data_IF_921515871501
#
_entry.id   IF_921515871501
#
_cell.length_a   1.000
_cell.length_b   1.000
_cell.length_c   1.000
_cell.angle_alpha   90.00
_cell.angle_beta   90.00
_cell.angle_gamma   90.00
#
_symmetry.space_group_name_H-M   'P 1'
#
loop_
_entity.id
_entity.type
_entity.pdbx_description
1 polymer ?
#
# COMPACT_ATOMS: atom_id res chain seq x y z
N UNK A 1 -21.49 -28.96 18.55
CA UNK A 1 -20.32 -28.35 19.42
C UNK A 1 -19.21 -29.31 20.04
N UNK A 2 -19.53 -30.65 19.91
CA UNK A 2 -18.03 -30.59 20.35
C UNK A 2 -17.16 -30.78 18.88
N UNK A 3 -17.40 -30.97 18.04
CA UNK A 3 -15.97 -30.73 17.02
C UNK A 3 -15.47 -29.30 16.85
N UNK A 4 -16.70 -27.82 17.18
CA UNK A 4 -15.87 -26.63 17.51
C UNK A 4 -14.62 -26.90 18.77
N UNK A 5 -15.35 -27.38 19.51
CA UNK A 5 -13.78 -27.27 20.57
C UNK A 5 -12.83 -28.14 20.23
N UNK A 6 -12.81 -29.41 19.65
CA UNK A 6 -11.61 -29.63 18.95
C UNK A 6 -10.86 -29.05 17.91
N UNK A 7 -11.50 -28.04 17.13
CA UNK A 7 -10.65 -27.29 16.72
C UNK A 7 -9.91 -26.31 17.32
N UNK A 8 -10.41 -25.80 18.39
CA UNK A 8 -10.07 -24.63 19.29
C UNK A 8 -8.54 -25.53 20.24
N UNK A 9 -8.43 -26.40 19.79
CA UNK A 9 -7.04 -27.22 21.08
C UNK A 9 -6.23 -27.48 20.18
N UNK A 10 -6.25 -27.51 18.77
CA UNK A 10 -5.07 -27.63 18.04
C UNK A 10 -4.46 -26.66 17.63
N UNK A 11 -4.94 -25.09 17.65
CA UNK A 11 -4.20 -23.93 17.59
C UNK A 11 -3.05 -23.63 18.79
N UNK A 12 -3.10 -24.89 19.82
CA UNK A 12 -2.40 -24.45 20.92
C UNK A 12 -0.76 -24.97 21.14
N UNK A 13 0.07 -25.79 20.30
CA UNK A 13 0.79 -26.53 20.27
C UNK A 13 1.96 -25.66 19.37
N UNK A 14 3.01 -25.36 19.97
CA UNK A 14 4.14 -25.53 19.35
C UNK A 14 4.55 -23.74 18.52
N UNK A 15 4.15 -22.53 19.50
CA UNK A 15 5.30 -21.79 19.16
C UNK A 15 6.72 -21.69 19.71
N UNK A 16 7.52 -22.63 19.22
CA UNK A 16 8.77 -22.24 19.75
C UNK A 16 9.46 -21.41 18.67
N UNK A 17 9.25 -20.08 19.35
CA UNK A 17 9.78 -18.98 18.67
C UNK A 17 11.36 -19.20 18.43
N UNK A 18 11.71 -19.53 17.57
CA UNK A 18 12.92 -20.00 16.81
C UNK A 18 13.68 -18.64 16.63
N UNK A 19 14.55 -17.75 17.65
CA UNK A 19 14.39 -16.79 17.82
C UNK A 19 15.04 -16.00 16.35
N UNK A 20 14.31 -15.28 15.36
CA UNK A 20 14.50 -15.25 14.17
C UNK A 20 16.18 -13.67 13.93
N UNK A 21 16.55 -13.56 15.17
CA UNK A 21 17.64 -12.68 15.15
C UNK A 21 18.49 -13.62 15.92
N UNK A 22 19.74 -13.96 14.77
CA UNK A 22 21.14 -14.87 15.35
C UNK A 22 22.82 -14.07 14.88
N UNK A 23 23.47 -14.49 15.38
CA UNK A 23 24.84 -13.72 15.03
C UNK A 23 25.25 -14.85 13.86
N UNK A 24 25.37 -13.56 12.61
CA UNK A 24 26.56 -14.59 11.19
C UNK A 24 27.86 -13.56 10.72
N UNK A 25 28.01 -13.37 9.72
CA UNK A 25 28.40 -12.97 8.79
C UNK A 25 28.35 -11.77 7.78
N UNK A 26 28.67 -10.96 7.60
CA UNK A 26 28.56 -10.42 5.82
C UNK A 26 29.97 -9.19 5.45
N UNK A 27 30.24 -9.49 4.02
CA UNK A 27 31.24 -8.65 3.73
C UNK A 27 30.94 -7.16 3.75
N UNK A 28 31.52 -6.33 4.25
CA UNK A 28 31.88 -5.01 4.58
C UNK A 28 32.61 -4.61 3.91
N UNK A 29 32.90 -3.75 2.96
CA UNK A 29 34.35 -3.15 2.21
C UNK A 29 35.36 -4.76 2.37
N UNK A 30 35.17 -5.25 1.61
CA UNK A 30 35.80 -6.60 1.08
C UNK A 30 36.47 -7.65 2.51
N UNK A 31 35.89 -6.71 3.53
CA UNK A 31 36.41 -8.12 4.91
C UNK A 31 34.97 -8.63 5.58
N UNK A 32 34.99 -9.77 6.08
CA UNK A 32 34.37 -10.71 6.68
C UNK A 32 33.77 -10.01 8.11
N UNK A 33 32.63 -9.35 8.68
CA UNK A 33 32.16 -8.60 9.59
C UNK A 33 31.83 -9.19 10.06
N UNK A 34 31.66 -9.42 11.56
CA UNK A 34 30.02 -9.73 12.26
C UNK A 34 28.95 -9.13 12.38
N UNK A 35 27.78 -9.72 12.47
CA UNK A 35 26.50 -8.98 11.92
C UNK A 35 25.24 -9.72 12.60
N UNK A 36 24.57 -9.19 13.13
CA UNK A 36 23.43 -9.34 13.84
C UNK A 36 22.26 -9.96 12.43
N UNK A 37 21.54 -10.80 12.21
CA UNK A 37 21.02 -11.35 11.38
C UNK A 37 19.66 -11.52 11.36
N UNK A 38 18.86 -10.73 10.67
CA UNK A 38 17.16 -11.18 10.96
C UNK A 38 16.49 -11.58 10.17
N UNK A 39 16.12 -12.75 10.17
CA UNK A 39 15.19 -13.26 9.15
C UNK A 39 13.91 -13.22 9.09
N UNK A 40 12.95 -12.65 7.76
CA UNK A 40 11.92 -12.42 7.62
C UNK A 40 11.28 -12.73 6.31
N UNK A 41 9.66 -13.36 6.41
CA UNK A 41 9.01 -13.60 6.00
C UNK A 41 8.50 -12.36 4.58
N UNK A 42 9.13 -11.17 4.87
CA UNK A 42 9.06 -10.20 3.97
C UNK A 42 9.26 -10.09 3.31
N UNK A 43 9.22 -9.15 1.42
CA UNK A 43 9.96 -8.58 0.77
C UNK A 43 11.28 -7.99 0.85
N UNK A 44 12.32 -7.88 0.36
CA UNK A 44 13.30 -6.86 0.23
C UNK A 44 12.69 -5.73 0.26
N UNK A 45 11.52 -5.47 -0.28
CA UNK A 45 11.57 -3.82 -0.87
C UNK A 45 10.96 -3.27 0.54
N UNK A 46 9.96 -3.96 1.10
CA UNK A 46 9.14 -3.87 2.44
C UNK A 46 10.35 -3.52 3.51
N UNK A 47 10.97 -4.83 3.50
CA UNK A 47 12.01 -4.14 4.44
C UNK A 47 12.95 -3.11 4.71
N UNK A 48 13.40 -2.91 3.35
CA UNK A 48 14.43 -1.81 3.06
C UNK A 48 13.75 -0.57 3.22
N UNK A 49 12.20 -0.55 3.04
CA UNK A 49 11.20 0.23 3.02
C UNK A 49 10.93 0.66 4.74
N UNK A 50 10.68 -0.56 5.58
CA UNK A 50 10.71 -0.14 7.12
C UNK A 50 12.07 0.38 7.81
N UNK A 51 13.15 -0.53 7.50
CA UNK A 51 14.45 0.20 7.92
C UNK A 51 14.40 1.46 7.92
N UNK A 52 14.09 1.74 6.59
CA UNK A 52 14.61 3.31 6.28
C UNK A 52 13.34 4.63 7.33
N UNK A 53 12.44 4.15 7.14
CA UNK A 53 11.55 5.07 8.01
C UNK A 53 11.94 4.39 9.10
N UNK A 54 12.23 3.73 9.75
CA UNK A 54 12.12 3.65 11.31
C UNK A 54 13.48 4.25 11.76
N UNK A 55 14.77 4.58 10.76
CA UNK A 55 15.87 5.32 10.98
C UNK A 55 16.01 6.58 11.05
N UNK A 56 14.97 6.79 10.15
CA UNK A 56 14.58 8.48 10.21
C UNK A 56 13.76 9.05 10.90
N UNK A 57 12.30 8.16 11.66
CA UNK A 57 11.99 8.39 13.06
C UNK A 57 13.47 8.28 14.04
N UNK A 58 14.01 7.41 14.01
CA UNK A 58 15.27 7.50 15.01
C UNK A 58 16.19 8.75 15.23
N UNK A 59 16.18 9.32 14.03
CA UNK A 59 17.24 10.42 13.59
C UNK A 59 16.80 11.70 14.00
N UNK A 60 15.48 12.23 13.95
CA UNK A 60 14.25 13.38 13.25
C UNK A 60 14.17 13.75 14.73
N UNK A 61 14.71 13.61 16.10
CA UNK A 61 14.55 13.89 17.13
C UNK A 61 15.57 15.37 17.75
N UNK A 62 15.47 16.34 17.17
CA UNK A 62 15.61 17.51 16.89
C UNK A 62 16.80 18.57 16.33
N UNK A 63 17.29 18.11 14.95
CA UNK A 63 18.41 18.87 14.86
C UNK A 63 17.89 18.71 12.58
N UNK A 64 17.42 19.52 12.12
CA UNK A 64 17.71 20.05 10.69
C UNK A 64 18.67 18.99 9.58
N UNK A 65 19.45 18.31 10.30
CA UNK A 65 20.13 17.07 9.29
C UNK A 65 19.37 16.21 8.97
N UNK A 66 18.67 16.40 7.93
CA UNK A 66 17.77 15.66 6.92
C UNK A 66 18.76 14.54 6.03
N UNK A 67 19.75 14.04 6.85
CA UNK A 67 20.30 13.16 5.84
C UNK A 67 21.39 12.38 6.66
N UNK A 68 21.57 11.56 7.00
CA UNK A 68 22.83 10.28 7.51
C UNK A 68 22.65 9.01 6.64
N UNK A 69 21.22 8.67 6.04
CA UNK A 69 21.30 8.00 4.86
C UNK A 69 21.99 7.50 3.84
N UNK A 70 22.87 6.89 3.62
CA UNK A 70 23.67 6.99 2.19
C UNK A 70 23.73 5.31 1.88
N UNK A 71 23.34 5.21 0.87
CA UNK A 71 23.75 3.87 0.27
C UNK A 71 25.27 3.36 -0.27
N UNK A 72 25.88 2.70 0.40
CA UNK A 72 27.25 2.04 0.20
C UNK A 72 27.47 1.85 -1.47
N UNK A 73 28.78 2.01 -1.83
CA UNK A 73 29.23 1.01 -2.88
C UNK A 73 29.01 -0.21 -2.89
N UNK A 74 28.37 -0.93 -1.63
CA UNK A 74 28.55 -2.61 -1.14
C UNK A 74 26.82 -2.79 -1.15
N UNK A 75 26.10 -1.79 -1.48
CA UNK A 75 24.82 -2.25 -0.45
C UNK A 75 24.49 -1.99 0.20
N UNK A 76 25.07 -1.26 1.11
CA UNK A 76 24.68 -0.91 2.58
C UNK A 76 23.49 0.63 2.76
N UNK A 77 22.48 0.19 3.61
CA UNK A 77 22.18 1.71 4.42
C UNK A 77 22.95 1.90 5.17
N UNK A 78 23.53 2.72 5.51
CA UNK A 78 24.83 3.48 6.47
C UNK A 78 24.11 4.79 6.93
N UNK A 79 23.77 4.32 8.70
CA UNK A 79 23.50 5.25 9.04
C UNK A 79 24.56 5.80 10.48
N UNK A 80 24.93 7.01 10.55
CA UNK A 80 25.98 7.83 11.10
C UNK A 80 25.48 8.22 12.15
N UNK A 81 26.35 7.94 13.26
CA UNK A 81 25.83 8.70 14.49
C UNK A 81 24.62 8.16 15.34
N UNK A 82 24.73 6.63 14.59
CA UNK A 82 22.91 6.51 15.90
C UNK A 82 23.23 6.34 17.43
N UNK A 83 22.63 6.65 18.12
CA UNK A 83 22.68 5.93 19.21
C UNK A 83 21.48 5.17 19.28
N UNK A 84 22.24 3.84 19.74
CA UNK A 84 21.28 2.93 20.57
C UNK A 84 20.74 3.25 21.72
N UNK A 85 19.39 2.85 21.96
CA UNK A 85 18.67 2.45 23.68
C UNK A 85 20.17 2.03 24.96
N UNK A 86 19.60 3.06 25.39
CA UNK A 86 21.15 3.00 26.50
C UNK A 86 22.30 2.51 26.07
N UNK A 87 23.11 2.57 24.80
CA UNK A 87 24.39 2.94 24.21
C UNK A 87 24.58 4.08 25.28
N UNK A 88 26.23 3.91 25.82
CA UNK A 88 27.17 4.97 25.90
C UNK A 88 27.33 5.99 25.06
N UNK A 89 27.64 4.88 24.10
CA UNK A 89 28.32 6.42 23.06
C UNK A 89 27.55 6.00 21.36
N UNK A 90 27.93 7.01 20.93
CA UNK A 90 27.03 7.23 19.18
C UNK A 90 27.74 5.96 18.79
N UNK A 91 27.17 4.96 17.21
CA UNK A 91 27.34 4.41 16.49
C UNK A 91 27.41 4.31 15.08
N UNK A 92 27.92 3.77 14.35
CA UNK A 92 27.65 3.89 12.91
C UNK A 92 26.78 1.74 12.58
N UNK A 93 25.56 2.40 12.14
CA UNK A 93 24.63 1.16 11.87
C UNK A 93 24.54 1.10 10.40
N UNK A 94 25.30 -0.30 9.73
CA UNK A 94 24.95 -0.77 8.43
C UNK A 94 24.34 -1.77 8.66
N UNK A 95 23.32 -1.62 7.76
CA UNK A 95 22.14 -2.76 7.31
C UNK A 95 22.33 -2.82 5.69
N UNK A 96 22.13 -4.28 5.16
CA UNK A 96 21.82 -4.95 4.21
C UNK A 96 20.89 -5.80 4.71
N UNK A 97 19.57 -5.79 3.09
CA UNK A 97 18.58 -6.69 3.33
C UNK A 97 19.06 -7.60 2.16
N UNK A 98 18.85 -8.95 2.05
CA UNK A 98 19.27 -10.05 1.06
C UNK A 98 17.91 -10.60 0.97
N UNK A 99 17.88 -10.72 -0.50
CA UNK A 99 16.29 -11.70 -0.70
C UNK A 99 16.47 -13.27 -0.38
N UNK A 100 15.63 -13.91 0.31
CA UNK A 100 16.26 -15.15 0.89
C UNK A 100 14.95 -16.06 0.20
N UNK A 101 15.14 -17.48 0.08
CA UNK A 101 13.95 -18.30 -0.73
C UNK A 101 14.46 -18.41 -2.69
N UNK A 102 13.84 -19.15 -2.98
CA UNK A 102 13.54 -19.24 -4.35
C UNK A 102 13.07 -18.63 -5.09
N UNK A 103 12.88 -18.41 -6.42
CA UNK A 103 12.32 -17.15 -7.30
C UNK A 103 10.49 -16.90 -6.85
N UNK A 104 9.83 -17.69 -5.84
CA UNK A 104 8.55 -17.35 -5.84
C UNK A 104 8.13 -17.04 -4.22
N UNK A 105 9.82 -17.10 -3.36
CA UNK A 105 9.05 -16.50 -1.82
C UNK A 105 9.79 -15.24 -1.38
N UNK A 106 8.88 -14.94 -0.84
CA UNK A 106 9.32 -13.53 -0.41
C UNK A 106 9.68 -12.90 0.67
N UNK A 107 10.90 -13.88 1.25
CA UNK A 107 11.55 -13.79 2.10
C UNK A 107 12.78 -13.08 2.07
N UNK A 108 13.04 -12.40 3.17
CA UNK A 108 14.24 -11.41 3.12
C UNK A 108 15.29 -11.79 4.45
N UNK A 109 16.52 -11.18 4.44
CA UNK A 109 17.26 -11.29 5.48
C UNK A 109 18.07 -9.94 5.65
N UNK A 110 17.95 -9.65 6.98
CA UNK A 110 18.56 -8.24 7.44
C UNK A 110 19.52 -8.71 8.27
N UNK A 111 21.18 -7.84 7.79
CA UNK A 111 22.44 -7.87 8.06
C UNK A 111 22.32 -6.47 8.74
N UNK A 112 22.57 -6.45 10.18
CA UNK A 112 22.95 -5.47 10.54
C UNK A 112 24.52 -5.80 10.84
N UNK A 113 25.83 -4.81 10.90
CA UNK A 113 26.99 -4.45 11.17
C UNK A 113 27.01 -3.00 11.92
N UNK A 114 27.55 -3.41 13.26
CA UNK A 114 28.06 -1.85 14.08
C UNK A 114 29.26 -1.45 14.00
N UNK A 115 29.36 -0.20 13.59
CA UNK A 115 30.85 0.52 13.58
C UNK A 115 30.64 1.43 14.44
N UNK A 116 32.20 1.39 15.24
CA UNK A 116 32.36 2.52 16.16
C UNK A 116 33.42 3.41 15.77
N UNK A 117 33.63 3.38 14.57
CA UNK A 117 34.73 4.36 13.68
C UNK A 117 34.33 3.70 12.50
N UNK A 118 35.94 4.79 11.91
CA UNK A 118 36.22 4.30 10.13
C UNK A 118 36.45 3.06 9.51
N UNK A 119 37.04 2.04 10.16
CA UNK A 119 37.26 0.77 10.52
C UNK A 119 37.37 -0.05 11.57
N UNK A 120 36.76 0.55 12.66
CA UNK A 120 36.16 -0.58 14.08
C UNK A 120 34.77 -0.99 14.00
N UNK A 121 35.11 -2.37 14.29
CA UNK A 121 33.47 -2.81 14.14
C UNK A 121 33.23 -3.66 15.15
N UNK A 122 31.78 -3.34 15.99
CA UNK A 122 31.36 -4.21 17.37
C UNK A 122 31.81 -5.79 17.09
N UNK A 123 31.91 -7.02 18.08
CA UNK A 123 32.14 -8.25 17.96
C UNK A 123 31.46 -8.79 19.46
N UNK A 124 30.73 -9.50 19.06
CA UNK A 124 31.00 -10.35 20.77
C UNK A 124 31.87 -10.67 21.77
N UNK A 125 32.93 -10.41 21.21
CA UNK A 125 33.71 -10.63 22.04
C UNK A 125 34.68 -9.32 22.65
N UNK A 126 34.54 -8.46 21.56
CA UNK A 126 35.34 -6.81 22.09
C UNK A 126 34.19 -6.01 22.58
N UNK A 127 33.26 -6.02 22.29
CA UNK A 127 31.78 -5.45 22.55
C UNK A 127 30.19 -6.53 23.02
N UNK A 128 30.33 -6.74 23.99
CA UNK A 128 29.45 -8.00 23.89
C UNK A 128 27.82 -7.51 24.29
N UNK A 129 28.19 -6.19 24.97
CA UNK A 129 27.07 -5.10 25.15
C UNK A 129 26.45 -4.65 24.15
N UNK A 130 27.42 -4.20 23.35
CA UNK A 130 26.55 -3.52 22.13
C UNK A 130 26.26 -4.27 21.08
N UNK A 131 26.80 -5.55 20.95
CA UNK A 131 25.89 -6.69 20.25
C UNK A 131 24.73 -7.19 20.93
N UNK A 132 24.41 -6.67 22.14
CA UNK A 132 23.04 -7.29 22.45
C UNK A 132 22.33 -6.46 22.32
N UNK A 133 22.74 -4.86 22.57
CA UNK A 133 21.55 -3.73 22.24
C UNK A 133 21.47 -3.86 20.51
N UNK A 134 22.22 -4.41 19.86
CA UNK A 134 22.08 -4.51 18.38
C UNK A 134 21.02 -5.74 18.28
N UNK A 135 21.00 -6.39 18.98
CA UNK A 135 19.67 -7.91 18.67
C UNK A 135 18.79 -7.78 19.33
N UNK A 136 18.64 -6.65 20.25
CA UNK A 136 17.34 -5.87 21.05
C UNK A 136 16.95 -4.90 19.82
N UNK A 137 17.43 -3.68 18.89
CA UNK A 137 16.81 -3.64 18.02
C UNK A 137 16.40 -4.10 16.73
N UNK A 138 16.89 -5.24 16.48
CA UNK A 138 16.83 -6.19 15.31
C UNK A 138 15.52 -6.96 15.48
N UNK A 139 15.61 -7.19 17.03
CA UNK A 139 13.80 -7.94 17.43
C UNK A 139 12.92 -6.85 17.54
N UNK A 140 12.82 -5.59 17.80
CA UNK A 140 12.18 -5.07 17.63
C UNK A 140 11.72 -4.10 16.02
N UNK A 141 12.75 -4.53 15.32
CA UNK A 141 12.45 -4.14 14.14
C UNK A 141 11.66 -4.99 13.21
N UNK A 142 11.42 -6.29 13.50
CA UNK A 142 10.37 -7.12 13.03
C UNK A 142 8.82 -6.63 13.35
N UNK A 143 7.96 -6.00 14.52
CA UNK A 143 6.92 -5.80 14.66
C UNK A 143 6.69 -4.57 14.00
N UNK A 144 8.02 -3.80 13.84
CA UNK A 144 7.98 -2.27 13.00
C UNK A 144 7.71 -2.97 11.30
N UNK A 145 8.55 -3.37 11.00
CA UNK A 145 8.34 -4.22 9.32
C UNK A 145 7.11 -4.53 9.26
N UNK A 146 5.90 -5.50 10.24
CA UNK A 146 4.79 -6.11 10.53
C UNK A 146 4.09 -4.71 9.99
N UNK A 147 3.94 -4.06 10.84
CA UNK A 147 3.34 -2.52 10.66
C UNK A 147 3.39 -1.56 9.36
N UNK A 148 5.12 -1.40 8.73
CA UNK A 148 4.88 -0.48 7.69
C UNK A 148 4.15 -1.46 6.95
N UNK A 149 4.32 -3.02 6.71
CA UNK A 149 3.85 -3.84 5.83
C UNK A 149 2.10 -3.81 5.48
N UNK A 150 1.66 -3.64 6.38
CA UNK A 150 0.10 -3.31 6.78
C UNK A 150 -0.34 -1.65 6.54
N UNK A 151 0.80 -0.49 6.86
CA UNK A 151 0.04 0.78 6.45
C UNK A 151 0.70 0.69 5.06
N UNK A 152 1.71 -0.24 4.47
CA UNK A 152 1.21 -0.11 2.49
C UNK A 152 0.28 -0.46 2.03
N UNK A 153 -0.21 -1.99 2.66
CA UNK A 153 -1.61 -2.31 2.62
C UNK A 153 -2.81 -1.66 2.07
N UNK A 154 -2.73 -1.17 2.99
CA UNK A 154 -3.84 0.22 3.86
C UNK A 154 -3.86 0.97 2.23
N UNK A 155 -2.59 1.51 2.55
CA UNK A 155 -2.80 2.83 1.05
C UNK A 155 -2.61 2.38 0.19
N UNK A 156 -2.67 1.38 0.03
CA UNK A 156 -3.20 0.23 -1.58
C UNK A 156 -4.50 -0.03 -1.95
N UNK A 157 -4.84 -0.40 -0.47
CA UNK A 157 -6.05 -0.62 -0.72
C UNK A 157 -7.32 0.78 -0.66
N UNK A 158 -6.50 1.91 0.07
CA UNK A 158 -7.92 3.36 0.08
C UNK A 158 -7.29 3.97 -1.59
N UNK A 159 -6.62 3.33 -2.15
CA UNK A 159 -6.55 3.74 -3.55
C UNK A 159 -7.39 2.83 -4.60
N UNK A 160 -7.25 2.03 -4.29
CA UNK A 160 -8.40 1.26 -5.22
C UNK A 160 -9.92 1.77 -4.71
N UNK A 161 -9.91 1.84 -3.43
CA UNK A 161 -11.46 2.56 -2.78
C UNK A 161 -11.81 3.44 -3.01
N UNK A 162 -10.88 4.23 -3.24
CA UNK A 162 -11.06 6.35 -4.25
C UNK A 162 -11.25 5.92 -5.93
N UNK A 163 -9.92 4.72 -6.52
CA UNK A 163 -11.07 4.45 -7.75
C UNK A 163 -12.60 4.37 -8.13
N UNK A 164 -12.83 2.96 -6.82
CA UNK A 164 -14.39 2.48 -7.47
C UNK A 164 -15.17 3.70 -7.08
N UNK A 165 -15.15 4.47 -6.19
CA UNK A 165 -15.54 5.67 -5.47
C UNK A 165 -16.20 6.67 -7.01
N UNK A 166 -14.91 6.86 -7.27
CA UNK A 166 -14.78 7.79 -8.34
C UNK A 166 -15.97 7.27 -9.76
N UNK A 167 -15.76 5.99 -10.26
CA UNK A 167 -16.68 5.67 -10.90
C UNK A 167 -17.92 5.18 -10.71
N UNK A 168 -18.09 5.00 -8.94
CA UNK A 168 -19.80 5.34 -8.84
C UNK A 168 -20.30 6.45 -9.02
N UNK A 169 -19.20 7.56 -8.54
CA UNK A 169 -20.28 8.87 -8.38
C UNK A 169 -20.75 9.02 -10.19
N UNK A 170 -19.50 8.30 -11.17
CA UNK A 170 -20.07 9.05 -12.50
C UNK A 170 -21.08 8.33 -13.00
N UNK A 171 -21.15 7.03 -12.85
CA UNK A 171 -21.95 6.62 -13.66
C UNK A 171 -23.49 6.99 -12.69
N UNK A 172 -23.27 7.09 -11.42
CA UNK A 172 -24.69 7.73 -10.80
C UNK A 172 -24.96 9.10 -11.58
N UNK A 173 -24.30 9.82 -11.74
CA UNK A 173 -24.42 11.51 -12.84
C UNK A 173 -24.77 10.85 -14.13
N UNK A 174 -24.08 9.97 -14.56
CA UNK A 174 -24.62 9.49 -16.20
C UNK A 174 -26.04 8.72 -16.24
N UNK A 175 -26.50 8.04 -15.18
CA UNK A 175 -27.59 7.73 -14.39
C UNK A 175 -29.02 8.76 -14.72
N UNK A 176 -28.43 9.92 -13.80
CA UNK A 176 -29.49 10.94 -13.76
C UNK A 176 -29.59 11.91 -14.94
N UNK A 177 -28.75 11.92 -15.68
CA UNK A 177 -28.94 12.03 -17.09
C UNK A 177 -29.31 11.46 -18.25
N UNK A 178 -29.03 10.34 -18.01
CA UNK A 178 -30.46 9.50 -19.22
C UNK A 178 -31.79 9.64 -18.24
N UNK A 179 -32.21 10.17 -16.56
CA UNK A 179 -33.31 9.52 -16.64
C UNK A 179 -34.24 11.60 -16.99
N UNK A 180 -32.76 12.44 -17.26
CA UNK A 180 -33.73 13.97 -17.39
C UNK A 180 -33.78 13.32 -19.35
N UNK A 181 -32.99 12.93 -19.59
CA UNK A 181 -32.93 12.40 -21.24
C UNK A 181 -34.78 11.96 -21.52
N UNK A 182 -35.15 10.55 -20.60
CA UNK A 182 -36.28 9.90 -21.18
C UNK A 182 -37.14 10.59 -20.56
N UNK A 183 -37.54 11.93 -19.36
CA UNK A 183 -38.19 12.34 -19.15
C UNK A 183 -38.77 13.48 -19.96
N UNK A 184 -37.61 14.27 -20.92
CA UNK A 184 -37.51 15.17 -21.79
C UNK A 184 -38.47 14.90 -23.35
N UNK A 185 -38.14 13.17 -23.18
CA UNK A 185 -38.44 12.78 -24.18
C UNK A 185 -40.02 12.40 -24.06
N UNK A 186 -40.20 11.79 -23.19
CA UNK A 186 -41.60 11.43 -22.90
C UNK A 186 -42.38 12.57 -23.68
N UNK A 187 -42.43 13.59 -22.73
CA UNK A 187 -43.15 15.04 -23.11
C UNK A 187 -42.68 15.42 -24.33
N UNK A 188 -41.87 15.36 -25.03
CA UNK A 188 -41.94 15.46 -26.69
C UNK A 188 -42.99 13.97 -27.46
N UNK A 189 -42.88 13.35 -27.07
CA UNK A 189 -43.79 12.39 -27.34
C UNK A 189 -45.35 12.84 -27.14
N UNK A 190 -45.83 13.12 -25.95
CA UNK A 190 -46.98 13.96 -25.70
C UNK A 190 -47.38 14.61 -26.56
N UNK A 191 -46.20 15.89 -26.56
CA UNK A 191 -46.72 16.91 -27.35
C UNK A 191 -46.87 16.70 -28.88
N UNK A 192 -46.15 15.94 -29.35
CA UNK A 192 -46.07 14.92 -30.97
C UNK A 192 -47.52 14.53 -31.05
N UNK A 193 -47.96 13.93 -29.98
CA UNK A 193 -49.06 12.98 -30.13
C UNK A 193 -50.08 14.32 -30.30
N UNK A 194 -50.46 14.95 -29.16
CA UNK A 194 -51.30 16.03 -29.36
C UNK A 194 -51.64 16.79 -30.86
N UNK A 195 -50.08 17.55 -30.92
CA UNK A 195 -49.89 18.32 -32.67
C UNK A 195 -51.06 16.84 -33.74
N UNK A 196 -50.16 15.78 -33.47
CA UNK A 196 -50.66 14.84 -34.65
C UNK A 196 -52.14 14.80 -34.76
N UNK A 197 -53.03 14.67 -33.39
CA UNK A 197 -54.65 15.13 -33.21
C UNK A 197 -55.36 15.89 -33.68
N UNK A 198 -54.41 16.96 -33.29
CA UNK A 198 -55.07 18.41 -34.00
C UNK A 198 -55.43 18.47 -35.43
N UNK A 199 -53.60 17.59 -36.01
CA UNK A 199 -53.51 18.13 -37.60
C UNK A 199 -54.39 17.33 -38.20
N UNK A 200 -54.70 16.05 -37.36
CA UNK A 200 -55.97 15.23 -38.45
C UNK A 200 -57.22 16.01 -38.13
N UNK A 201 -58.26 16.19 -37.23
CA UNK A 201 -58.98 17.39 -37.16
C UNK A 201 -58.93 17.80 -38.33
N UNK A 202 -57.94 18.89 -38.30
CA UNK A 202 -57.90 20.13 -39.14
C UNK A 202 -58.12 19.69 -40.41
N UNK A 203 -57.23 18.86 -40.80
CA UNK A 203 -57.53 17.95 -42.32
C UNK A 203 -59.06 17.63 -42.41
N UNK A 204 -59.73 16.91 -41.58
CA UNK A 204 -60.93 16.79 -42.06
C UNK A 204 -62.03 17.73 -41.73
N UNK A 205 -61.69 18.80 -41.48
CA UNK A 205 -62.43 19.91 -41.89
C UNK A 205 -62.33 20.60 -43.07
N UNK A 206 -60.76 20.73 -43.33
CA UNK A 206 -60.40 21.36 -44.84
C UNK A 206 -61.04 20.17 -45.94
N UNK A 207 -60.77 18.80 -45.55
CA UNK A 207 -61.31 17.92 -46.72
C UNK A 207 -63.38 18.02 -46.82
N UNK A 208 -63.45 17.99 -46.08
CA UNK A 208 -65.40 18.49 -45.72
C UNK A 208 -65.51 19.67 -46.47
N UNK A 209 -64.68 20.75 -46.38
CA UNK A 209 -64.88 22.07 -47.18
C UNK A 209 -64.53 22.02 -49.16
N UNK A 210 -63.67 21.25 -48.99
CA UNK A 210 -62.93 21.33 -50.73
C UNK A 210 -64.03 19.91 -51.18
N UNK A 211 -64.58 18.89 -50.48
CA UNK A 211 -65.85 18.21 -51.21
C UNK A 211 -66.93 19.15 -51.28
N UNK A 212 -67.42 19.94 -49.99
CA UNK A 212 -68.29 20.68 -50.74
C UNK A 212 -68.37 21.70 -51.86
N UNK A 213 -67.19 22.37 -51.83
CA UNK A 213 -66.77 23.10 -53.39
C UNK A 213 -66.87 22.37 -54.63
N UNK A 214 -66.50 21.33 -54.11
CA UNK A 214 -66.35 20.44 -55.95
C UNK A 214 -67.92 20.10 -55.99
N UNK A 215 -68.77 19.54 -55.19
CA UNK A 215 -70.28 19.83 -55.17
C UNK A 215 -71.11 20.87 -55.86
N UNK A 216 -70.33 22.16 -55.11
CA UNK A 216 -70.98 23.29 -55.81
C UNK A 216 -70.70 23.41 -57.42
N UNK A 217 -69.31 22.87 -57.78
CA UNK A 217 -68.91 22.73 -59.28
C UNK A 217 -69.87 22.08 -60.37
N UNK A 218 -70.46 20.91 -60.00
CA UNK A 218 -71.33 20.17 -60.81
C UNK A 218 -72.65 20.84 -61.44
N UNK A 219 -72.82 21.73 -60.67
CA UNK A 219 -74.41 22.22 -60.90
C UNK A 219 -73.68 23.34 -61.94
#
# INVERSE_FOLDING_TARGET
MKRIFTLLTFLLVTLSVFSQVQMGQIDLQKKSRQAVVLYTQYSQEIVEGAIKEKMDQLGNKGKENKSLISLSKSNFYEFKGARLPNAHRDVDLYFKTERRGGKNKNESAVYLVVGKGPDDFATTTTDPDLMDKAKELMEKLLPYIEAYKLEQDIKAQEELVKKVNMKMTDLSKDSTDLQKKVLALQEKQTQNSTDQSTQRTELEKQMQILEALKGRRKN
#
